data_IF_462793942161
#
_entry.id   IF_462793942161
#
_cell.length_a   1.000
_cell.length_b   1.000
_cell.length_c   1.000
_cell.angle_alpha   90.00
_cell.angle_beta   90.00
_cell.angle_gamma   90.00
#
_symmetry.space_group_name_H-M   'P 1'
#
loop_
_entity.id
_entity.type
_entity.pdbx_description
1 polymer ?
#
# COMPACT_ATOMS: atom_id res chain seq x y z
N UNK A 1 -13.84 14.06 9.40
CA UNK A 1 -13.29 13.89 8.31
C UNK A 1 -14.09 12.26 7.77
N UNK A 2 -14.68 12.66 6.21
CA UNK A 2 -15.19 11.78 5.48
C UNK A 2 -14.54 10.83 4.49
N UNK A 3 -13.95 9.49 5.27
CA UNK A 3 -13.72 8.78 4.57
C UNK A 3 -14.11 8.06 3.23
N UNK A 4 -14.14 8.25 1.87
CA UNK A 4 -14.91 7.95 1.08
C UNK A 4 -14.48 6.47 0.92
N UNK A 5 -15.06 5.09 1.27
CA UNK A 5 -14.89 4.17 1.57
C UNK A 5 -15.39 3.22 0.25
N UNK A 6 -15.91 3.85 -0.89
CA UNK A 6 -16.19 3.37 -2.47
C UNK A 6 -15.29 2.52 -2.66
N UNK A 7 -14.10 2.84 -2.95
CA UNK A 7 -13.04 2.07 -3.04
C UNK A 7 -12.40 1.48 -2.23
N UNK A 8 -12.58 0.24 -1.42
CA UNK A 8 -11.78 -0.52 -0.51
C UNK A 8 -10.49 -0.70 -0.25
N UNK A 9 -9.53 -0.53 -1.76
CA UNK A 9 -7.97 -0.69 -1.74
C UNK A 9 -7.07 0.15 -1.38
N UNK A 10 -7.60 1.56 -2.04
CA UNK A 10 -7.25 2.78 -1.97
C UNK A 10 -7.75 3.71 -1.17
N UNK A 11 -8.00 4.01 0.30
CA UNK A 11 -8.95 5.17 1.19
C UNK A 11 -8.35 6.52 0.52
N UNK A 12 -9.24 7.29 0.16
CA UNK A 12 -9.10 8.84 -0.51
C UNK A 12 -9.56 9.52 0.56
N UNK A 13 -8.58 10.79 1.01
CA UNK A 13 -9.91 12.22 1.49
C UNK A 13 -9.29 13.29 0.73
N UNK A 14 -10.65 14.10 0.49
CA UNK A 14 -10.19 15.19 0.35
C UNK A 14 -10.82 16.31 1.56
N UNK A 15 -10.15 17.67 1.75
CA UNK A 15 -10.62 19.15 2.68
C UNK A 15 -9.52 19.59 2.13
N UNK A 16 -10.10 20.97 2.01
CA UNK A 16 -10.20 22.91 2.39
C UNK A 16 -9.17 22.84 3.81
N UNK A 17 -8.44 23.58 3.46
CA UNK A 17 -7.42 24.12 4.68
C UNK A 17 -7.58 25.18 4.40
N UNK A 18 -7.79 26.47 5.43
CA UNK A 18 -7.64 27.94 5.11
C UNK A 18 -6.00 28.69 5.99
N UNK A 19 -5.45 27.55 5.48
CA UNK A 19 -3.45 27.26 5.25
C UNK A 19 -3.29 27.62 3.80
N UNK A 20 -2.09 28.39 3.81
CA UNK A 20 -1.29 28.41 2.64
C UNK A 20 -0.65 27.32 2.61
N UNK A 21 0.08 26.57 1.20
CA UNK A 21 0.32 25.75 0.78
C UNK A 21 2.08 25.76 1.17
N UNK A 22 2.97 27.16 1.46
CA UNK A 22 3.60 27.26 2.44
C UNK A 22 3.92 26.94 3.84
N UNK A 23 2.91 27.95 4.15
CA UNK A 23 2.16 27.03 5.94
C UNK A 23 2.46 25.47 5.94
N UNK A 24 1.72 25.12 5.45
CA UNK A 24 1.49 23.53 5.07
C UNK A 24 2.81 22.98 5.56
N UNK A 25 3.84 23.33 4.07
CA UNK A 25 5.07 22.66 3.88
C UNK A 25 5.81 22.92 5.21
N UNK A 26 6.14 24.06 6.16
CA UNK A 26 6.73 24.93 6.91
C UNK A 26 6.49 24.18 8.49
N UNK A 27 5.22 23.58 8.30
CA UNK A 27 4.81 23.06 9.50
C UNK A 27 4.98 21.59 9.39
N UNK A 28 5.00 21.19 8.24
CA UNK A 28 5.53 19.47 8.06
C UNK A 28 6.89 19.51 8.13
N UNK A 29 7.59 20.59 7.86
CA UNK A 29 8.94 20.81 8.05
C UNK A 29 9.51 20.96 9.70
N UNK A 30 8.60 21.25 10.28
CA UNK A 30 9.05 21.07 11.77
C UNK A 30 8.53 19.98 12.53
N UNK A 31 7.26 19.50 11.98
CA UNK A 31 6.65 18.03 13.05
C UNK A 31 7.65 16.96 12.03
N UNK A 32 8.18 17.19 11.04
CA UNK A 32 9.56 16.12 10.52
C UNK A 32 10.52 15.50 11.68
N UNK A 33 11.07 17.06 12.20
CA UNK A 33 11.87 16.77 13.28
C UNK A 33 11.75 16.27 14.49
N UNK A 34 10.52 16.86 15.22
CA UNK A 34 9.70 16.19 16.08
C UNK A 34 9.34 13.85 16.18
N UNK A 35 8.96 14.28 14.98
CA UNK A 35 8.44 12.76 14.54
C UNK A 35 9.53 11.57 14.07
N UNK A 36 10.90 12.23 14.10
CA UNK A 36 11.67 11.41 12.98
C UNK A 36 11.65 9.88 14.02
N UNK A 37 11.58 9.97 14.65
CA UNK A 37 12.13 8.18 15.29
C UNK A 37 10.91 7.28 15.26
N UNK A 38 9.91 7.87 14.99
CA UNK A 38 8.44 7.10 14.84
C UNK A 38 7.40 6.76 13.32
N UNK A 39 8.27 7.93 12.16
CA UNK A 39 8.02 8.38 10.72
C UNK A 39 8.73 9.25 10.19
N UNK A 40 9.06 8.63 8.63
CA UNK A 40 9.88 9.29 7.53
C UNK A 40 9.10 10.42 6.88
N UNK A 41 9.05 11.43 7.07
CA UNK A 41 8.26 12.78 5.99
C UNK A 41 8.85 12.86 5.14
N UNK A 42 9.16 12.86 3.93
CA UNK A 42 9.59 13.46 2.77
C UNK A 42 8.86 14.34 2.19
N UNK A 43 8.98 15.56 1.90
CA UNK A 43 8.39 16.72 1.27
C UNK A 43 9.21 16.91 -0.23
N UNK A 44 8.32 17.13 -1.38
CA UNK A 44 8.52 17.18 -2.53
C UNK A 44 7.91 18.14 -3.37
N UNK A 45 7.82 19.17 -3.21
CA UNK A 45 7.25 20.57 -3.76
C UNK A 45 6.29 20.65 -2.99
N UNK A 46 5.13 20.37 -3.77
CA UNK A 46 3.86 20.21 -3.77
C UNK A 46 3.15 19.18 -3.08
N UNK A 47 3.84 18.13 -2.48
CA UNK A 47 3.80 16.87 -2.17
C UNK A 47 4.43 16.24 -0.88
N UNK A 48 3.71 15.75 -0.11
CA UNK A 48 4.36 15.28 1.58
C UNK A 48 3.60 13.74 1.36
N UNK A 49 4.89 12.84 1.61
CA UNK A 49 4.91 11.50 1.84
C UNK A 49 4.97 11.19 3.02
N UNK A 50 3.65 10.50 3.94
CA UNK A 50 4.07 10.06 5.36
C UNK A 50 4.49 8.83 5.22
N UNK A 51 5.65 8.23 5.79
CA UNK A 51 5.93 6.94 5.88
C UNK A 51 6.11 6.36 7.46
N UNK A 52 5.71 4.97 7.69
CA UNK A 52 6.13 4.50 9.09
C UNK A 52 7.44 4.22 8.95
N UNK A 53 8.51 4.44 10.90
CA UNK A 53 9.73 4.44 10.86
C UNK A 53 9.96 2.71 10.05
N UNK A 54 11.19 2.56 9.73
CA UNK A 54 11.94 1.35 9.28
C UNK A 54 11.73 0.53 11.13
N UNK A 55 12.37 0.51 11.95
CA UNK A 55 12.25 0.43 13.27
C UNK A 55 10.86 -0.22 13.62
N UNK A 56 9.77 -0.05 12.81
CA UNK A 56 8.00 -0.09 13.37
C UNK A 56 7.75 -0.99 12.04
N UNK A 57 8.49 -0.37 11.07
CA UNK A 57 7.76 -1.06 9.67
C UNK A 57 7.81 -2.53 9.45
N UNK A 58 6.00 -2.98 9.20
CA UNK A 58 5.76 -3.87 8.63
C UNK A 58 5.80 -4.05 7.13
N UNK A 59 6.17 -5.39 6.52
CA UNK A 59 5.94 -5.88 5.37
C UNK A 59 4.62 -5.04 4.52
N UNK A 60 3.38 -5.06 5.63
CA UNK A 60 2.10 -4.27 4.95
C UNK A 60 1.75 -3.03 5.35
N UNK A 61 2.92 -2.27 5.82
CA UNK A 61 2.80 -0.94 5.83
C UNK A 61 1.88 -0.09 5.03
N UNK A 62 1.48 0.90 5.46
CA UNK A 62 0.97 1.87 4.11
C UNK A 62 2.13 3.16 4.49
N UNK A 63 1.59 4.06 3.26
CA UNK A 63 2.24 4.95 3.22
C UNK A 63 0.88 5.96 2.66
N UNK A 64 1.03 7.33 3.47
CA UNK A 64 -0.06 8.63 2.82
C UNK A 64 1.09 9.30 2.16
N UNK A 65 0.57 9.39 0.94
CA UNK A 65 0.54 10.56 -0.40
C UNK A 65 -0.62 12.10 -0.03
N UNK A 66 0.18 12.83 0.36
CA UNK A 66 -0.73 14.03 0.11
C UNK A 66 -0.22 14.97 -0.69
N UNK A 67 -1.09 15.98 -1.51
CA UNK A 67 -1.18 16.34 -2.70
C UNK A 67 -1.78 17.73 -2.18
N UNK A 68 -1.12 18.64 -2.32
CA UNK A 68 -1.25 20.09 -2.31
C UNK A 68 -1.64 20.39 -3.70
N UNK A 69 -2.69 21.62 -3.59
CA UNK A 69 -3.40 22.45 -4.32
C UNK A 69 -3.56 23.47 -3.75
N UNK A 70 -2.69 24.92 -4.08
CA UNK A 70 -3.50 25.93 -4.06
C UNK A 70 -4.42 26.54 -4.90
N UNK A 71 -5.58 27.02 -3.74
CA UNK A 71 -6.62 28.01 -4.38
C UNK A 71 -6.74 29.33 -4.28
N UNK A 72 -7.28 30.10 -5.42
CA UNK A 72 -7.37 31.21 -5.28
C UNK A 72 -7.71 32.16 -4.51
N UNK A 73 -8.15 31.92 -3.09
CA UNK A 73 -8.69 32.18 -2.20
C UNK A 73 -7.43 32.09 -1.40
N UNK A 74 -6.06 31.75 -1.17
CA UNK A 74 -4.92 31.36 -0.72
C UNK A 74 -5.59 30.01 0.64
N UNK A 75 -6.69 29.36 0.12
CA UNK A 75 -6.59 28.04 0.94
C UNK A 75 -5.86 27.16 -0.01
N UNK A 76 -5.66 25.59 0.86
CA UNK A 76 -4.79 25.19 0.03
C UNK A 76 -5.87 24.03 0.41
N UNK A 77 -6.41 22.80 -0.97
CA UNK A 77 -6.78 21.85 -1.21
C UNK A 77 -6.05 20.32 -1.11
N UNK A 78 -6.16 19.87 0.25
CA UNK A 78 -5.45 18.74 0.59
C UNK A 78 -6.23 17.12 -0.05
N UNK A 79 -5.36 16.64 -1.30
CA UNK A 79 -5.77 15.39 -1.47
C UNK A 79 -4.93 14.38 -0.59
N UNK A 80 -5.28 13.41 0.63
CA UNK A 80 -5.10 12.36 0.74
C UNK A 80 -5.12 10.96 0.03
N UNK A 81 -4.40 10.41 -0.08
CA UNK A 81 -4.32 8.49 -0.83
C UNK A 81 -3.33 7.78 0.21
N UNK A 82 -4.15 6.80 0.80
CA UNK A 82 -3.33 5.46 1.76
C UNK A 82 -2.69 4.91 0.35
N UNK A 83 -1.89 4.53 0.74
CA UNK A 83 -1.05 3.30 -0.56
C UNK A 83 -0.69 2.42 -0.24
N UNK A 84 -0.71 0.80 -0.47
CA UNK A 84 0.66 -0.11 -0.09
C UNK A 84 1.78 0.21 -0.24
N UNK A 85 2.94 -0.41 0.51
CA UNK A 85 3.96 -0.26 -0.20
C UNK A 85 4.32 -0.93 -1.45
N UNK A 86 4.58 0.46 -2.93
CA UNK A 86 4.86 -0.38 -4.01
C UNK A 86 6.18 -1.55 -4.53
N UNK A 87 7.21 -1.81 -3.38
CA UNK A 87 8.09 -2.61 -3.11
C UNK A 87 7.08 -4.06 -2.69
N UNK A 88 6.35 -4.07 -1.89
CA UNK A 88 5.50 -5.33 -1.69
C UNK A 88 4.48 -5.58 -2.66
N UNK A 89 3.87 -4.69 -3.36
CA UNK A 89 2.94 -5.29 -4.47
C UNK A 89 3.74 -5.37 -5.22
N UNK A 90 4.66 -5.23 -5.77
CA UNK A 90 5.53 -5.64 -7.05
C UNK A 90 6.00 -7.23 -6.92
N UNK A 91 6.66 -7.19 -5.17
CA UNK A 91 6.65 -8.86 -4.96
C UNK A 91 5.74 -9.53 -4.74
N UNK A 92 4.47 -9.52 -4.50
CA UNK A 92 3.75 -10.35 -4.72
C UNK A 92 3.08 -10.72 -5.64
N UNK A 93 3.26 -9.70 -7.07
CA UNK A 93 3.05 -9.90 -8.06
C UNK A 93 4.00 -10.94 -9.05
N UNK A 94 5.27 -10.39 -8.84
CA UNK A 94 6.12 -11.59 -9.48
C UNK A 94 6.24 -12.61 -8.36
N UNK A 95 5.22 -13.00 -7.21
CA UNK A 95 5.72 -14.47 -6.55
C UNK A 95 4.56 -15.29 -7.62
N UNK A 96 3.42 -14.34 -7.82
CA UNK A 96 2.06 -14.84 -8.82
C UNK A 96 2.24 -15.48 -10.08
N UNK A 97 3.70 -14.36 -10.58
CA UNK A 97 3.53 -14.65 -11.87
C UNK A 97 4.61 -16.35 -11.91
N UNK A 98 5.75 -16.04 -11.02
CA UNK A 98 6.07 -17.69 -10.79
C UNK A 98 5.31 -18.46 -10.40
N UNK A 99 4.48 -18.83 -9.47
CA UNK A 99 3.47 -19.93 -9.16
C UNK A 99 2.77 -20.54 -10.85
N UNK A 100 2.49 -19.33 -11.36
CA UNK A 100 1.91 -19.19 -12.59
C UNK A 100 2.43 -20.29 -14.02
N UNK A 101 3.96 -20.07 -13.69
CA UNK A 101 4.81 -20.40 -14.11
C UNK A 101 5.28 -21.54 -14.43
N UNK A 102 5.24 -21.84 -13.41
CA UNK A 102 5.33 -23.45 -12.79
C UNK A 102 4.53 -24.10 -13.17
N UNK A 103 3.04 -23.67 -12.93
CA UNK A 103 1.64 -23.95 -13.56
C UNK A 103 1.74 -24.76 -14.24
N UNK A 104 2.36 -23.70 -15.36
CA UNK A 104 2.52 -23.89 -17.02
C UNK A 104 3.44 -24.58 -17.68
N UNK A 105 4.25 -24.77 -16.85
CA UNK A 105 5.61 -25.75 -16.88
C UNK A 105 5.27 -27.25 -16.95
N UNK A 106 4.26 -27.64 -15.62
CA UNK A 106 3.92 -28.99 -15.46
C UNK A 106 2.50 -29.58 -15.78
N UNK A 107 1.94 -28.32 -16.17
CA UNK A 107 0.49 -28.82 -17.34
C UNK A 107 1.42 -28.96 -18.83
N UNK A 108 2.54 -28.50 -19.15
CA UNK A 108 3.07 -28.95 -20.32
C UNK A 108 3.59 -31.07 -20.23
N UNK A 109 4.01 -30.23 -19.26
CA UNK A 109 4.65 -31.97 -18.89
C UNK A 109 3.79 -33.03 -18.48
N UNK A 110 2.82 -32.58 -17.79
CA UNK A 110 1.60 -33.75 -17.80
C UNK A 110 1.07 -34.07 -19.09
N UNK A 111 0.87 -33.01 -20.18
CA UNK A 111 0.25 -33.29 -21.56
C UNK A 111 1.16 -34.00 -22.62
N UNK A 112 2.70 -33.73 -22.51
CA UNK A 112 3.35 -35.01 -22.72
C UNK A 112 3.37 -36.52 -22.26
N UNK A 113 3.16 -36.52 -21.20
CA UNK A 113 3.31 -37.84 -20.31
C UNK A 113 2.39 -38.56 -20.30
N UNK A 114 1.44 -38.01 -20.84
CA UNK A 114 -0.39 -38.40 -20.81
C UNK A 114 -0.33 -38.94 -22.41
N UNK A 115 0.23 -38.09 -23.55
CA UNK A 115 0.70 -38.73 -24.67
C UNK A 115 1.33 -40.02 -24.74
N UNK A 116 2.19 -39.87 -24.21
CA UNK A 116 3.61 -41.18 -23.91
C UNK A 116 3.03 -42.30 -23.26
N UNK A 117 1.93 -42.06 -22.48
CA UNK A 117 1.15 -43.06 -21.72
C UNK A 117 2.23 -43.22 -20.58
N UNK A 118 2.93 -42.27 -20.12
CA UNK A 118 3.58 -42.56 -18.76
C UNK A 118 2.64 -42.02 -17.77
N UNK A 119 3.20 -42.28 -16.15
CA UNK A 119 2.55 -41.71 -15.48
C UNK A 119 2.65 -40.07 -15.02
N UNK A 120 1.39 -39.06 -15.11
CA UNK A 120 1.09 -37.96 -14.91
C UNK A 120 1.05 -37.39 -13.64
N UNK A 121 0.94 -38.39 -12.27
CA UNK A 121 0.55 -37.96 -11.18
C UNK A 121 1.23 -37.27 -10.34
N UNK A 122 2.88 -37.22 -10.62
CA UNK A 122 3.61 -36.40 -9.83
C UNK A 122 3.07 -34.53 -10.66
N UNK A 123 2.97 -34.51 -11.84
CA UNK A 123 2.37 -33.88 -12.45
C UNK A 123 1.37 -32.84 -11.77
N UNK A 124 0.29 -33.54 -11.91
CA UNK A 124 -1.08 -32.90 -11.21
C UNK A 124 -0.98 -32.60 -9.48
N UNK A 125 0.49 -33.45 -9.10
CA UNK A 125 0.75 -33.05 -7.21
C UNK A 125 0.84 -31.87 -7.73
N UNK A 126 2.29 -31.56 -8.19
CA UNK A 126 2.62 -30.41 -8.16
C UNK A 126 1.69 -29.17 -8.87
N UNK A 127 0.52 -29.56 -9.62
CA UNK A 127 -0.21 -28.32 -9.92
C UNK A 127 -1.02 -27.98 -9.08
N UNK A 128 -1.46 -28.94 -8.12
CA UNK A 128 -2.11 -28.84 -7.01
C UNK A 128 -1.95 -27.87 -5.70
N UNK A 129 -0.82 -28.55 -5.92
CA UNK A 129 0.66 -27.67 -5.14
C UNK A 129 0.34 -26.32 -5.36
N UNK A 130 0.25 -25.65 -6.71
CA UNK A 130 0.95 -24.30 -7.18
C UNK A 130 -0.95 -23.55 -7.16
N UNK A 131 -1.89 -24.20 -7.16
CA UNK A 131 -3.10 -23.79 -7.14
C UNK A 131 -3.36 -23.32 -5.51
N UNK A 132 -3.01 -23.99 -4.67
CA UNK A 132 -2.75 -24.12 -3.35
C UNK A 132 -2.36 -22.97 -2.53
N UNK A 133 -0.86 -22.78 -3.51
CA UNK A 133 -0.66 -21.57 -3.01
C UNK A 133 -0.51 -20.71 -3.55
N UNK A 134 -1.62 -20.75 -4.87
CA UNK A 134 -1.92 -18.97 -4.96
C UNK A 134 -3.24 -18.91 -4.32
N UNK A 135 -3.92 -19.48 -3.98
CA UNK A 135 -5.08 -19.20 -2.31
C UNK A 135 -4.06 -18.99 -1.23
N UNK A 136 -3.27 -19.09 -1.11
CA UNK A 136 -2.23 -18.92 0.43
C UNK A 136 -2.49 -17.81 0.54
N UNK A 137 -1.70 -17.35 -0.88
CA UNK A 137 -1.11 -15.78 -1.07
C UNK A 137 -2.59 -14.56 -1.11
N UNK A 138 -3.40 -15.24 -2.00
CA UNK A 138 -4.82 -14.33 -1.76
C UNK A 138 -5.13 -14.09 -0.82
N UNK A 139 -5.50 -15.05 0.69
CA UNK A 139 -5.83 -15.72 1.53
C UNK A 139 -4.69 -14.12 2.71
N UNK A 140 -3.40 -14.68 2.29
CA UNK A 140 -2.69 -14.01 2.96
C UNK A 140 -2.81 -11.84 3.02
N UNK A 141 -2.63 -12.11 1.72
CA UNK A 141 -2.82 -10.36 0.96
C UNK A 141 -4.41 -9.71 1.81
N UNK A 142 -5.20 -10.55 1.78
CA UNK A 142 -6.52 -9.60 2.72
C UNK A 142 -6.40 -10.13 4.10
N UNK A 143 -5.73 -11.17 4.98
CA UNK A 143 -5.33 -10.64 5.96
C UNK A 143 -4.45 -9.59 6.65
N UNK A 144 -3.64 -9.28 5.58
CA UNK A 144 -2.70 -8.45 5.59
C UNK A 144 -3.65 -6.97 5.89
N UNK A 145 -4.22 -6.67 4.80
CA UNK A 145 -5.37 -5.23 4.63
C UNK A 145 -6.00 -4.91 6.10
N UNK A 146 -6.64 -6.24 6.57
CA UNK A 146 -6.95 -5.94 8.12
C UNK A 146 -5.91 -5.25 9.04
N UNK A 147 -4.86 -5.68 9.28
CA UNK A 147 -3.90 -5.17 10.14
C UNK A 147 -3.26 -3.65 9.47
N UNK A 148 -3.75 -3.13 8.60
CA UNK A 148 -2.90 -1.90 8.48
C UNK A 148 -4.08 -0.86 9.08
N UNK A 149 -5.37 -0.79 9.10
CA UNK A 149 -6.56 0.24 9.98
C UNK A 149 -5.65 0.76 11.11
N UNK A 150 -4.81 0.10 11.99
CA UNK A 150 -4.55 1.03 13.40
C UNK A 150 -3.40 1.74 12.43
N UNK A 151 -2.44 1.49 11.58
CA UNK A 151 -1.33 2.25 11.12
C UNK A 151 -2.48 3.70 10.31
N UNK A 152 -3.27 3.30 9.81
CA UNK A 152 -3.86 4.50 9.07
C UNK A 152 -4.19 5.48 9.80
N UNK A 153 -4.81 4.83 11.03
CA UNK A 153 -5.25 6.29 12.20
C UNK A 153 -4.25 7.14 12.54
N UNK A 154 -3.08 6.22 12.44
CA UNK A 154 -2.02 6.56 13.05
C UNK A 154 -1.34 7.82 12.44
N UNK A 155 -1.92 7.39 11.06
CA UNK A 155 -0.75 8.64 9.82
C UNK A 155 -2.09 9.58 9.53
N UNK A 156 -3.29 8.96 9.52
CA UNK A 156 -4.48 10.66 9.20
C UNK A 156 -4.13 11.48 10.85
N UNK A 157 -3.93 10.99 12.10
CA UNK A 157 -3.82 11.65 13.22
C UNK A 157 -2.50 12.88 12.96
N UNK A 158 -1.35 12.00 12.67
CA UNK A 158 -0.21 12.95 12.18
C UNK A 158 -0.61 13.96 11.20
N UNK A 159 -1.55 13.81 9.60
CA UNK A 159 -2.13 14.65 9.06
C UNK A 159 -2.81 16.07 9.98
N UNK A 160 -3.36 15.39 10.77
CA UNK A 160 -4.29 16.56 11.12
C UNK A 160 -3.22 17.35 11.83
N UNK A 161 -2.33 16.91 12.79
CA UNK A 161 -1.17 17.59 13.49
C UNK A 161 -0.75 19.03 12.58
N UNK A 162 -0.15 18.39 10.99
CA UNK A 162 0.44 19.14 9.91
C UNK A 162 -0.63 19.98 9.75
N UNK A 163 -1.55 19.84 9.38
CA UNK A 163 -2.79 20.40 8.80
C UNK A 163 -3.21 21.65 10.34
N UNK A 164 -3.06 21.62 11.17
CA UNK A 164 -3.36 21.96 12.38
C UNK A 164 -4.97 22.04 12.46
N UNK A 165 -5.52 21.17 12.18
CA UNK A 165 -6.83 20.53 12.39
C UNK A 165 -7.37 20.00 13.71
N UNK A 166 -8.00 20.47 14.44
CA UNK A 166 -8.54 20.04 15.62
C UNK A 166 -9.61 18.99 15.00
N UNK A 167 -9.26 17.91 16.11
CA UNK A 167 -9.87 16.80 16.19
C UNK A 167 -11.35 16.91 16.86
#
# INVERSE_FOLDING_TARGET
MELDNTIVLRPRFQKDVSMSMNEIIEHATKIKEEVKNDYRVKISDHHIFLFITLATRKYYSLHLHLELEENEDKTTHVKGLFGPDQTVWTFFMFLHFFIAGVFLVFMMMAYSHWTLKQSTTTDFVIMGLMVVFWFALYFQARVNRKKCQPQMHKLEELTNRILKDKI
#
